data_IF_088555679354
#
_entry.id   IF_088555679354
#
_cell.length_a   1.000
_cell.length_b   1.000
_cell.length_c   1.000
_cell.angle_alpha   90.00
_cell.angle_beta   90.00
_cell.angle_gamma   90.00
#
_symmetry.space_group_name_H-M   'P 1'
#
loop_
_entity.id
_entity.type
_entity.pdbx_description
1 polymer ?
#
# COMPACT_ATOMS: atom_id res chain seq x y z
N UNK A 1 -14.57 0.63 14.94
CA UNK A 1 -13.89 1.00 15.32
C UNK A 1 -13.22 1.44 14.07
N UNK A 2 -12.52 0.90 14.45
CA UNK A 2 -11.88 1.22 13.80
C UNK A 2 -10.67 1.06 13.84
N UNK A 3 -10.62 0.27 13.90
CA UNK A 3 -9.75 -0.07 13.92
C UNK A 3 -8.80 -0.55 12.90
N UNK A 4 -9.43 -0.44 11.76
CA UNK A 4 -8.64 -0.19 10.76
C UNK A 4 -8.34 0.97 10.24
N UNK A 5 -7.87 2.34 10.91
CA UNK A 5 -7.36 3.14 11.01
C UNK A 5 -5.79 3.16 10.92
N UNK A 6 -5.31 4.14 9.76
CA UNK A 6 -4.33 4.27 9.64
C UNK A 6 -3.38 4.92 10.51
N UNK A 7 -4.41 5.92 11.40
CA UNK A 7 -3.62 7.08 12.35
C UNK A 7 -2.99 8.19 11.03
N UNK A 8 -2.31 8.36 11.72
CA UNK A 8 -2.02 9.44 10.64
C UNK A 8 -1.33 9.15 9.56
N UNK A 9 -1.15 9.62 8.39
CA UNK A 9 -0.70 9.14 6.86
C UNK A 9 0.03 10.29 7.35
N UNK A 10 1.39 9.63 6.35
CA UNK A 10 2.70 9.91 6.15
C UNK A 10 2.73 9.73 4.55
N UNK A 11 2.29 9.22 4.30
CA UNK A 11 2.96 9.21 2.54
C UNK A 11 1.77 8.37 1.65
N UNK A 12 1.63 9.40 0.92
CA UNK A 12 0.81 8.33 -0.47
C UNK A 12 1.15 8.18 -1.94
N UNK A 13 0.74 7.56 -3.01
CA UNK A 13 1.10 7.30 -4.13
C UNK A 13 -0.43 6.97 -4.98
N UNK A 14 -0.66 7.78 -5.55
CA UNK A 14 -1.70 7.84 -6.63
C UNK A 14 -1.19 6.98 -7.96
N UNK A 15 -2.14 5.90 -7.77
CA UNK A 15 -2.07 4.77 -9.41
C UNK A 15 -3.23 5.40 -10.06
N UNK A 16 -3.15 4.68 -11.16
CA UNK A 16 -4.81 4.43 -11.41
C UNK A 16 -5.07 3.10 -12.43
N UNK A 17 -5.66 2.63 -12.61
CA UNK A 17 -6.28 1.34 -13.31
C UNK A 17 -7.15 1.95 -14.65
N UNK A 18 -6.69 0.80 -15.53
CA UNK A 18 -7.56 1.27 -16.86
C UNK A 18 -8.60 -0.05 -16.78
N UNK A 19 -9.94 0.39 -16.73
CA UNK A 19 -10.96 -1.01 -16.47
C UNK A 19 -11.01 -1.75 -17.39
N UNK A 20 -12.14 -2.02 -17.68
CA UNK A 20 -12.14 -3.17 -19.27
C UNK A 20 -12.88 -2.36 -20.43
N UNK A 21 -13.70 -0.90 -20.07
CA UNK A 21 -13.71 -0.41 -20.52
C UNK A 21 -13.33 1.06 -20.82
N UNK A 22 -12.27 0.47 -20.41
CA UNK A 22 -10.95 1.80 -20.77
C UNK A 22 -11.09 2.86 -20.42
N UNK A 23 -11.83 2.96 -18.83
CA UNK A 23 -12.31 4.24 -18.19
C UNK A 23 -10.71 4.26 -17.13
N UNK A 24 -10.35 5.18 -16.68
CA UNK A 24 -9.24 5.39 -15.67
C UNK A 24 -9.90 5.37 -14.16
N UNK A 25 -9.38 4.30 -12.96
CA UNK A 25 -9.99 4.53 -12.36
C UNK A 25 -8.66 4.85 -11.51
N UNK A 26 -9.08 5.52 -10.25
CA UNK A 26 -8.07 5.71 -9.22
C UNK A 26 -7.69 5.04 -8.20
N UNK A 27 -6.34 4.65 -7.54
CA UNK A 27 -6.15 3.79 -6.85
C UNK A 27 -5.30 4.29 -5.96
N UNK A 28 -5.28 4.62 -4.56
CA UNK A 28 -4.23 5.28 -3.64
C UNK A 28 -3.59 4.52 -2.70
N UNK A 29 -2.54 4.26 -2.61
CA UNK A 29 -1.98 3.51 -1.63
C UNK A 29 -1.48 4.60 -0.56
N UNK A 30 -2.09 4.14 0.74
CA UNK A 30 -1.32 5.22 1.92
C UNK A 30 -0.63 4.28 2.98
N UNK A 31 0.36 5.19 3.29
CA UNK A 31 1.21 4.59 4.79
C UNK A 31 0.74 5.31 5.39
N UNK A 32 0.60 4.86 6.86
CA UNK A 32 0.54 5.43 8.14
C UNK A 32 1.50 5.58 8.41
N UNK A 33 1.79 6.33 9.68
CA UNK A 33 3.29 6.26 10.51
C UNK A 33 3.51 5.33 11.42
N UNK A 34 4.78 4.57 11.78
CA UNK A 34 5.04 3.46 11.95
C UNK A 34 4.88 3.88 13.69
N UNK A 35 4.46 2.63 14.46
CA UNK A 35 3.83 3.19 16.07
C UNK A 35 4.19 1.93 16.71
N UNK A 36 4.43 2.23 17.80
CA UNK A 36 5.16 0.70 18.70
C UNK A 36 4.01 0.08 18.93
N UNK A 37 4.42 -1.49 18.90
CA UNK A 37 3.61 -2.61 19.45
C UNK A 37 2.97 -2.70 21.11
N UNK A 38 2.06 -2.63 21.12
CA UNK A 38 1.10 -3.06 22.43
C UNK A 38 2.72 -3.21 23.53
N UNK A 39 3.45 -4.18 23.24
CA UNK A 39 4.60 -4.89 24.66
C UNK A 39 5.81 -4.15 24.14
N UNK A 40 6.11 -2.89 23.12
CA UNK A 40 7.33 -2.39 22.44
C UNK A 40 8.11 -2.50 22.58
N UNK A 41 8.73 -3.85 22.55
CA UNK A 41 9.66 -4.51 21.74
C UNK A 41 10.08 -4.20 20.15
N UNK A 42 8.35 -4.03 19.43
CA UNK A 42 8.47 -4.01 18.26
C UNK A 42 7.84 -2.90 17.61
N UNK A 43 7.26 -2.49 16.24
CA UNK A 43 6.77 -1.60 15.53
C UNK A 43 5.76 -2.35 14.89
N UNK A 44 4.86 -1.70 14.49
CA UNK A 44 4.20 -2.02 13.22
C UNK A 44 4.11 -0.96 12.07
N UNK A 45 3.77 -1.01 11.29
CA UNK A 45 3.54 0.10 10.04
C UNK A 45 2.57 0.01 9.13
N UNK A 46 1.19 0.96 9.55
CA UNK A 46 -0.17 0.67 8.78
C UNK A 46 -0.42 0.92 7.08
N UNK A 47 -0.67 0.22 6.10
CA UNK A 47 -0.66 0.78 4.98
C UNK A 47 -2.10 0.09 4.42
N UNK A 48 -2.58 0.98 3.77
CA UNK A 48 -4.00 0.39 2.59
C UNK A 48 -3.60 1.17 1.32
N UNK A 49 -4.47 -0.03 0.78
CA UNK A 49 -4.35 0.10 -0.87
C UNK A 49 -6.27 0.04 -1.55
N UNK A 50 -6.38 1.46 -1.72
CA UNK A 50 -8.09 2.06 -1.57
C UNK A 50 -7.99 1.80 -3.44
N UNK A 51 -9.52 1.30 -3.74
CA UNK A 51 -9.68 1.11 -5.32
C UNK A 51 -9.48 -0.26 -5.64
N UNK A 52 -8.50 -1.13 -5.60
CA UNK A 52 -8.66 -2.31 -5.80
C UNK A 52 -8.17 -3.27 -4.44
N UNK A 53 -8.95 -4.38 -4.77
CA UNK A 53 -8.22 -5.65 -3.74
C UNK A 53 -9.35 -5.31 -2.35
N UNK A 54 -8.80 -5.74 -1.39
CA UNK A 54 -9.69 -5.94 -0.11
C UNK A 54 -10.12 -4.68 0.74
N UNK A 55 -8.96 -3.34 0.32
CA UNK A 55 -9.05 -2.47 0.73
C UNK A 55 -9.10 -1.92 2.43
N UNK A 56 -8.41 -3.30 2.95
CA UNK A 56 -8.43 -3.55 4.44
C UNK A 56 -7.05 -2.93 4.59
N UNK A 57 -7.15 -2.39 5.87
CA UNK A 57 -5.53 -2.49 6.17
C UNK A 57 -4.81 -3.27 7.19
N UNK A 58 -3.55 -3.08 6.83
CA UNK A 58 -2.34 -3.87 6.44
C UNK A 58 -1.55 -3.39 7.28
N UNK A 59 -0.90 -4.18 8.26
CA UNK A 59 0.17 -3.69 9.58
C UNK A 59 1.47 -4.73 8.83
N UNK A 60 2.13 -4.09 8.73
CA UNK A 60 4.29 -4.51 8.61
C UNK A 60 4.69 -4.21 9.67
N UNK A 61 5.42 -5.25 10.07
CA UNK A 61 6.08 -5.00 11.39
C UNK A 61 7.37 -4.97 11.25
N UNK A 62 8.10 -4.45 11.92
CA UNK A 62 9.35 -4.17 11.95
C UNK A 62 9.85 -4.21 13.45
N UNK A 63 11.61 -4.03 14.14
CA UNK A 63 12.07 -4.25 15.32
C UNK A 63 12.32 -2.70 15.20
N UNK A 64 11.97 -1.83 14.26
CA UNK A 64 11.78 -0.11 15.18
C UNK A 64 10.92 0.46 14.16
N UNK A 65 11.06 1.34 14.02
CA UNK A 65 10.11 2.10 13.14
C UNK A 65 10.35 2.27 11.70
N UNK A 66 11.85 2.27 11.03
CA UNK A 66 12.44 2.05 10.25
C UNK A 66 12.19 0.74 9.31
N UNK A 67 12.69 -0.12 10.23
CA UNK A 67 12.42 -1.51 9.53
C UNK A 67 11.24 -1.86 9.18
N UNK A 68 10.02 -1.34 10.24
CA UNK A 68 8.76 -1.29 10.07
C UNK A 68 7.67 -0.66 8.51
N UNK A 69 8.48 0.30 8.19
CA UNK A 69 8.51 0.92 7.17
C UNK A 69 8.84 0.66 6.29
N UNK A 70 10.18 -0.31 5.88
CA UNK A 70 10.71 -0.40 4.80
C UNK A 70 9.82 -2.08 4.65
N UNK A 71 9.59 -2.61 5.92
CA UNK A 71 8.91 -3.76 5.70
C UNK A 71 7.43 -3.49 5.04
N UNK A 72 6.60 -2.29 4.93
CA UNK A 72 5.69 -1.96 4.88
C UNK A 72 5.57 -1.68 3.36
N UNK A 73 6.74 -1.29 2.98
CA UNK A 73 6.94 -0.71 1.02
C UNK A 73 7.19 -1.97 0.74
N UNK A 74 8.09 -3.41 0.95
CA UNK A 74 7.94 -4.66 0.59
C UNK A 74 6.54 -4.99 0.31
N UNK A 75 5.77 -5.00 1.51
CA UNK A 75 3.89 -5.59 1.04
C UNK A 75 3.60 -5.08 0.62
N UNK A 76 3.89 -3.69 0.06
CA UNK A 76 2.95 -2.73 -0.47
C UNK A 76 3.26 -3.24 -1.96
N UNK A 77 4.35 -3.84 -2.45
CA UNK A 77 5.45 -3.77 -3.39
C UNK A 77 4.52 -5.10 -4.06
N UNK A 78 4.77 -5.92 -3.04
CA UNK A 78 4.47 -7.73 -3.68
C UNK A 78 3.02 -7.67 -3.30
N UNK A 79 2.03 -6.84 -2.94
CA UNK A 79 0.41 -6.69 -3.26
C UNK A 79 0.17 -5.95 -4.58
N UNK A 80 0.70 -4.76 -4.72
CA UNK A 80 0.43 -4.36 -6.03
C UNK A 80 0.75 -4.93 -6.88
N UNK A 81 1.74 -6.00 -6.95
CA UNK A 81 2.18 -7.08 -8.62
C UNK A 81 1.14 -8.24 -8.20
N UNK A 82 0.69 -8.58 -7.13
CA UNK A 82 0.00 -9.51 -7.39
C UNK A 82 -1.53 -8.69 -7.56
N UNK A 83 -1.62 -7.90 -7.65
CA UNK A 83 -3.20 -7.58 -8.14
C UNK A 83 -3.19 -7.09 -9.43
N UNK A 84 -1.96 -6.33 -9.88
CA UNK A 84 -1.89 -6.33 -11.58
C UNK A 84 -1.72 -7.46 -12.31
N UNK A 85 -1.16 -8.37 -12.01
CA UNK A 85 -0.72 -9.71 -12.57
C UNK A 85 -2.42 -9.78 -12.73
N UNK A 86 -3.47 -10.12 -11.63
CA UNK A 86 -5.08 -10.15 -12.04
C UNK A 86 -5.29 -9.35 -12.62
N UNK A 87 -5.34 -8.11 -13.21
CA UNK A 87 -5.56 -6.60 -14.10
C UNK A 87 -4.95 -6.92 -15.10
N UNK A 88 -4.36 -7.92 -15.45
CA UNK A 88 -3.70 -7.93 -16.61
C UNK A 88 -2.75 -6.78 -17.19
N UNK A 89 -1.75 -6.25 -16.56
CA UNK A 89 -1.05 -5.33 -16.54
C UNK A 89 -1.83 -4.07 -16.66
N UNK A 90 -2.61 -3.75 -16.36
CA UNK A 90 -3.54 -2.67 -16.37
C UNK A 90 -3.15 -1.53 -15.41
N UNK A 91 -2.41 -1.69 -14.24
CA UNK A 91 -2.39 -0.71 -13.17
C UNK A 91 -1.59 0.28 -13.72
N UNK A 92 -1.02 1.59 -13.15
CA UNK A 92 -0.32 2.64 -13.90
C UNK A 92 0.11 3.17 -12.78
N UNK A 93 1.08 3.93 -12.52
CA UNK A 93 1.61 4.85 -12.16
C UNK A 93 2.50 6.11 -13.06
N UNK A 94 2.17 6.88 -12.96
CA UNK A 94 2.42 7.99 -13.71
C UNK A 94 2.94 7.82 -15.29
N UNK A 95 1.90 8.37 -16.41
CA UNK A 95 2.49 8.22 -17.33
C UNK A 95 3.08 6.42 -18.24
N UNK A 96 3.72 6.25 -18.59
CA UNK A 96 3.88 4.97 -19.22
C UNK A 96 4.62 3.65 -18.23
N UNK A 97 4.78 3.61 -17.03
CA UNK A 97 5.79 3.25 -16.24
C UNK A 97 5.28 2.03 -16.36
N UNK A 98 5.91 0.86 -16.78
CA UNK A 98 5.48 -0.68 -15.96
C UNK A 98 5.73 -0.84 -14.83
N UNK A 99 6.59 0.13 -14.00
CA UNK A 99 6.53 -0.20 -12.50
C UNK A 99 6.55 1.06 -11.63
N UNK A 100 5.59 0.49 -10.88
CA UNK A 100 4.69 1.01 -9.62
C UNK A 100 5.54 1.51 -8.81
N UNK A 101 6.95 2.01 -9.14
CA UNK A 101 7.57 2.78 -7.76
C UNK A 101 7.55 2.17 -6.64
N UNK A 102 7.39 1.03 -6.13
CA UNK A 102 8.07 0.35 -5.13
C UNK A 102 9.06 -0.71 -5.11
N UNK A 103 9.67 -0.85 -4.27
CA UNK A 103 10.99 -1.44 -4.34
C UNK A 103 10.88 -3.64 -4.99
#
# INVERSE_FOLDING_TARGET
MDFDTLGEIIATRRLYLIDEENVRRSVSVLVGKPQPSGDSSTYFCPFQIIGIGSQNTHLANGEDSIQALQSAMILIAANLNRLNDELDGRLKWDGDATDLGFP
#
